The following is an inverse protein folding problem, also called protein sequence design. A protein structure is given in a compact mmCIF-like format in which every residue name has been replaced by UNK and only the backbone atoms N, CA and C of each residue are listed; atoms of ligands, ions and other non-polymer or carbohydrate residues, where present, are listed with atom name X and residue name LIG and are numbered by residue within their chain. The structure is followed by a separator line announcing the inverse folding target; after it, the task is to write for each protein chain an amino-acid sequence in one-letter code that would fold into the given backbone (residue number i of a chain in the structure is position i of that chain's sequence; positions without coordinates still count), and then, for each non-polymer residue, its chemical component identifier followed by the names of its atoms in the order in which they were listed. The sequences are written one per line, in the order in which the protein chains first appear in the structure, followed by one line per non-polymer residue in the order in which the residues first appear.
data_IF_288970546039
#
_entry.id   IF_288970546039
#
_cell.length_a   1.000
_cell.length_b   1.000
_cell.length_c   1.000
_cell.angle_alpha   90.00
_cell.angle_beta   90.00
_cell.angle_gamma   90.00
#
_symmetry.space_group_name_H-M   'P 1'
#
loop_
_entity.id
_entity.type
_entity.pdbx_description
1 polymer ?
#
# COMPACT_ATOMS: atom_id res chain seq x y z
N UNK A 1 -14.37 -23.20 15.88
CA UNK A 1 -13.70 -22.15 15.42
C UNK A 1 -12.17 -22.49 14.88
N UNK A 2 -12.07 -22.94 13.85
CA UNK A 2 -10.69 -23.39 13.19
C UNK A 2 -10.27 -22.21 12.50
N UNK A 3 -9.34 -21.41 14.12
CA UNK A 3 -8.23 -20.83 13.40
C UNK A 3 -6.97 -21.59 12.69
N UNK A 4 -6.74 -21.72 11.56
CA UNK A 4 -5.98 -22.59 10.82
C UNK A 4 -4.84 -22.49 10.91
N UNK A 5 -4.14 -23.75 11.01
CA UNK A 5 -2.71 -23.62 11.61
C UNK A 5 -1.68 -22.49 10.30
N UNK A 6 -2.52 -22.05 9.32
CA UNK A 6 -1.96 -21.30 8.38
C UNK A 6 -1.59 -19.80 9.13
N UNK A 7 -2.48 -19.06 9.54
CA UNK A 7 -2.78 -18.29 10.54
C UNK A 7 -1.75 -17.79 11.72
N UNK A 8 -1.58 -19.44 12.01
CA UNK A 8 -0.45 -19.52 13.58
C UNK A 8 0.68 -19.47 12.72
N UNK A 9 1.17 -19.89 11.69
CA UNK A 9 2.62 -19.82 11.03
C UNK A 9 2.95 -18.76 10.75
N UNK A 10 2.18 -17.18 10.46
CA UNK A 10 2.74 -15.79 10.07
C UNK A 10 2.29 -14.93 11.24
N UNK A 11 1.94 -15.64 11.89
CA UNK A 11 1.76 -14.23 13.24
C UNK A 11 2.90 -13.17 13.26
N UNK A 12 3.92 -13.60 13.59
CA UNK A 12 5.08 -12.77 13.42
C UNK A 12 5.02 -11.52 12.49
N UNK A 13 4.44 -11.70 11.09
CA UNK A 13 4.22 -11.02 10.45
C UNK A 13 3.18 -9.54 10.97
N UNK A 14 1.92 -9.75 11.45
CA UNK A 14 0.95 -9.32 11.96
C UNK A 14 1.66 -8.00 13.22
N UNK A 15 2.91 -7.78 13.77
CA UNK A 15 3.66 -6.89 14.42
C UNK A 15 3.53 -5.77 13.46
N UNK A 16 4.24 -5.57 12.63
CA UNK A 16 4.50 -4.80 11.36
C UNK A 16 3.29 -5.01 10.33
N UNK A 17 2.26 -5.34 9.84
CA UNK A 17 1.32 -5.08 9.24
C UNK A 17 0.88 -4.33 8.99
N UNK A 18 0.41 -3.15 9.71
CA UNK A 18 -0.67 -2.02 10.01
C UNK A 18 0.46 -1.16 9.47
N UNK A 19 1.42 -1.14 9.54
CA UNK A 19 2.92 0.25 9.28
C UNK A 19 3.23 -0.09 8.32
N UNK A 20 3.07 -1.38 7.47
CA UNK A 20 3.35 -1.94 6.47
C UNK A 20 2.01 -1.08 5.15
N UNK A 21 0.94 -1.19 5.84
CA UNK A 21 -0.53 -0.71 5.27
C UNK A 21 -0.53 0.86 5.23
N UNK A 22 -0.11 1.56 6.72
CA UNK A 22 0.26 2.65 6.18
C UNK A 22 1.35 3.42 5.21
N UNK A 23 2.22 2.79 5.31
CA UNK A 23 3.24 3.36 4.51
C UNK A 23 2.76 3.18 2.88
N UNK A 24 2.30 1.72 2.56
CA UNK A 24 1.74 1.51 1.51
C UNK A 24 0.60 2.56 0.74
N UNK A 25 -0.26 2.92 1.59
CA UNK A 25 -0.94 3.99 1.18
C UNK A 25 -0.46 5.51 1.59
N UNK A 26 0.40 5.63 1.94
CA UNK A 26 1.19 7.05 2.26
C UNK A 26 2.03 7.12 0.83
N UNK A 27 2.83 6.23 0.10
CA UNK A 27 3.35 6.25 -0.71
C UNK A 27 2.69 6.29 -2.30
N UNK A 28 1.33 5.72 -2.05
CA UNK A 28 0.52 5.55 -3.04
C UNK A 28 -0.23 7.24 -2.80
N UNK A 29 -0.27 7.90 -2.11
CA UNK A 29 -0.77 9.11 -2.13
C UNK A 29 0.52 10.35 -1.91
N UNK A 30 1.61 10.05 -2.05
CA UNK A 30 2.74 10.70 -2.39
C UNK A 30 2.88 10.79 -3.90
N UNK A 31 2.55 9.54 -4.23
CA UNK A 31 2.58 8.80 -5.75
C UNK A 31 1.29 9.91 -6.72
N UNK A 32 0.47 10.19 -6.00
CA UNK A 32 -0.70 10.95 -6.57
C UNK A 32 -0.96 12.35 -6.67
N UNK A 33 0.18 13.15 -6.46
CA UNK A 33 0.25 14.81 -6.80
C UNK A 33 0.57 14.31 -8.21
N UNK A 34 0.24 15.42 -9.12
CA UNK A 34 0.17 15.24 -10.01
C UNK A 34 1.61 16.41 -10.55
N UNK A 35 2.49 16.20 -9.71
CA UNK A 35 3.73 16.76 -9.86
C UNK A 35 4.97 15.33 -10.26
N UNK A 36 5.26 15.52 -11.22
CA UNK A 36 6.15 14.33 -12.41
C UNK A 36 7.64 14.25 -11.33
N UNK A 37 7.77 14.63 -9.92
CA UNK A 37 8.71 15.23 -9.74
C UNK A 37 8.65 14.65 -8.13
N UNK A 38 7.68 14.97 -7.63
CA UNK A 38 7.68 14.96 -6.13
C UNK A 38 7.14 13.29 -5.87
N UNK A 39 7.11 12.32 -6.72
CA UNK A 39 6.43 11.09 -6.59
C UNK A 39 7.81 10.35 -6.05
N UNK A 40 9.13 10.39 -7.00
CA UNK A 40 10.33 9.34 -6.70
C UNK A 40 11.12 9.84 -5.43
N UNK A 41 10.84 10.63 -5.27
CA UNK A 41 11.84 11.82 -3.93
C UNK A 41 11.01 10.92 -2.39
N UNK A 42 9.45 11.18 -2.96
CA UNK A 42 8.74 10.87 -1.79
C UNK A 42 8.54 9.30 -1.34
N UNK A 43 8.30 8.82 -2.58
CA UNK A 43 8.67 6.94 -2.88
C UNK A 43 9.49 6.75 -1.99
N UNK A 44 10.94 7.11 -2.45
CA UNK A 44 12.24 6.67 -1.71
C UNK A 44 12.40 7.36 -0.19
N UNK A 45 11.72 8.52 -0.06
CA UNK A 45 12.03 8.36 1.63
C UNK A 45 10.85 7.78 2.35
N UNK A 46 9.87 7.30 1.81
CA UNK A 46 8.38 6.35 2.83
C UNK A 46 8.83 4.94 2.32
N UNK A 47 9.61 4.45 1.29
CA UNK A 47 9.70 2.90 1.39
C UNK A 47 11.43 3.13 2.18
N UNK A 48 11.74 3.96 1.75
CA UNK A 48 13.49 4.09 2.78
C UNK A 48 13.43 4.01 3.92
N UNK A 49 12.57 4.95 4.81
CA UNK A 49 12.18 4.94 5.66
C UNK A 49 11.09 3.21 6.26
N UNK A 50 10.58 2.52 5.53
CA UNK A 50 9.61 1.45 5.43
C UNK A 50 10.91 0.15 6.10
N UNK A 51 11.94 0.27 5.09
CA UNK A 51 13.02 -0.93 5.36
C UNK A 51 13.98 -0.45 6.22
N UNK A 52 14.41 0.40 6.60
CA UNK A 52 15.15 0.87 7.42
C UNK A 52 14.39 0.58 8.89
N UNK A 53 12.90 0.98 9.16
CA UNK A 53 12.44 0.60 10.65
C UNK A 53 12.25 -0.91 10.52
N UNK A 54 11.75 -1.71 9.11
CA UNK A 54 11.75 -3.22 9.57
C UNK A 54 12.70 -4.00 9.95
N UNK A 55 13.72 -3.78 9.07
CA UNK A 55 15.26 -4.02 9.37
C UNK A 55 15.76 -3.76 10.86
N UNK A 56 15.55 -2.74 11.19
CA UNK A 56 15.66 -2.30 12.74
C UNK A 56 15.20 -3.34 13.72
N UNK A 57 13.54 -3.56 13.53
CA UNK A 57 13.04 -4.39 14.15
C UNK A 57 13.47 -5.55 14.49
N UNK A 58 14.20 -6.03 13.40
CA UNK A 58 15.01 -7.52 13.32
C UNK A 58 16.17 -7.63 14.11
N UNK A 59 16.67 -6.31 13.96
CA UNK A 59 18.08 -6.29 14.31
C UNK A 59 19.10 -6.19 13.45
N UNK A 60 18.72 -5.94 12.50
CA UNK A 60 19.45 -5.77 11.03
C UNK A 60 19.91 -4.41 10.53
N UNK A 61 21.33 -4.34 10.22
CA UNK A 61 21.27 -3.16 9.95
C UNK A 61 21.82 -3.08 8.25
N UNK A 62 21.17 -1.99 7.66
CA UNK A 62 21.16 -2.19 6.18
C UNK A 62 21.96 -0.59 5.99
N UNK A 63 22.71 -0.90 5.15
CA UNK A 63 23.83 -0.38 4.34
C UNK A 63 23.16 1.23 3.66
N UNK A 64 23.27 2.24 3.49
CA UNK A 64 22.51 3.40 2.71
C UNK A 64 22.69 3.00 0.98
N UNK A 65 23.85 2.55 0.61
CA UNK A 65 23.92 1.68 -0.36
C UNK A 65 23.03 0.83 -0.64
N UNK A 66 22.89 -0.24 0.13
CA UNK A 66 22.04 -1.60 0.20
C UNK A 66 20.69 -1.03 0.00
N UNK A 67 19.97 0.26 1.15
CA UNK A 67 18.98 0.63 0.52
C UNK A 67 18.57 1.31 -0.58
N UNK A 68 19.21 2.15 -1.09
CA UNK A 68 19.08 2.92 -2.32
C UNK A 68 19.06 1.53 -3.32
N UNK A 69 19.84 0.28 -3.77
CA UNK A 69 19.57 -0.49 -4.17
C UNK A 69 18.02 -1.73 -4.04
N UNK A 70 17.41 -1.25 -3.01
CA UNK A 70 16.58 -1.90 -2.46
C UNK A 70 15.12 -0.68 -3.30
N UNK A 71 14.91 0.18 -3.02
CA UNK A 71 14.57 1.29 -3.39
C UNK A 71 14.26 1.13 -5.44
N UNK A 72 15.68 1.75 -5.82
CA UNK A 72 15.89 1.81 -7.32
C UNK A 72 16.34 1.15 -8.01
N UNK A 73 17.11 -0.17 -7.35
CA UNK A 73 17.56 -1.40 -8.19
C UNK A 73 18.45 -0.92 -8.54
N UNK A 74 19.24 -1.61 -9.93
CA UNK A 74 20.54 -1.10 -10.57
C UNK A 74 20.34 0.57 -11.62
N UNK A 75 18.90 1.09 -11.22
CA UNK A 75 18.58 2.27 -11.60
C UNK A 75 19.46 3.27 -10.55
N UNK A 76 20.22 4.73 -11.36
CA UNK A 76 20.56 5.69 -10.72
C UNK A 76 19.44 6.29 -10.20
N UNK A 77 19.19 6.70 -8.59
CA UNK A 77 17.78 7.78 -8.34
C UNK A 77 18.33 8.72 -9.12
N UNK A 78 17.13 9.25 -9.62
CA UNK A 78 17.15 10.42 -10.77
C UNK A 78 17.36 11.84 -10.29
N UNK A 79 18.47 12.46 -11.18
CA UNK A 79 18.67 13.60 -11.02
C UNK A 79 17.86 14.68 -11.05
N UNK A 80 18.10 15.54 -9.90
CA UNK A 80 17.10 16.71 -9.92
C UNK A 80 16.78 17.52 -10.86
N UNK A 81 18.09 17.24 -12.08
CA UNK A 81 17.55 17.97 -12.74
C UNK A 81 17.11 17.60 -14.42
N UNK A 82 16.94 16.01 -14.28
CA UNK A 82 15.63 15.26 -15.11
C UNK A 82 14.70 15.60 -14.80
N UNK A 83 14.19 16.24 -13.60
CA UNK A 83 12.72 16.42 -12.99
C UNK A 83 12.23 17.72 -13.78
N UNK A 84 12.02 17.71 -14.99
CA UNK A 84 11.25 19.63 -15.49
C UNK A 84 10.30 19.62 -16.28
N UNK A 85 9.73 18.21 -16.60
CA UNK A 85 9.15 18.27 -18.29
C UNK A 85 7.51 18.53 -18.07
N UNK A 86 6.59 17.67 -16.71
CA UNK A 86 5.38 16.84 -17.24
C UNK A 86 4.19 18.27 -16.66
N UNK A 87 4.20 19.13 -16.67
CA UNK A 87 2.86 19.91 -16.00
C UNK A 87 2.39 20.66 -17.00
N UNK A 88 2.29 20.86 -18.02
CA UNK A 88 1.04 21.86 -18.94
C UNK A 88 0.22 20.41 -19.35
N UNK A 89 0.32 19.37 -19.48
CA UNK A 89 -0.67 18.37 -20.09
C UNK A 89 -2.58 18.43 -19.36
N UNK A 90 -2.11 18.94 -17.83
CA UNK A 90 -3.43 18.62 -17.25
C UNK A 90 -4.29 20.00 -17.35
N UNK A 91 -3.84 21.54 -18.23
CA UNK A 91 -4.49 22.50 -18.30
C UNK A 91 -5.31 22.46 -19.37
N UNK A 92 -4.94 21.49 -20.50
CA UNK A 92 -6.03 21.25 -21.67
C UNK A 92 -7.11 20.08 -21.76
N UNK A 93 -7.33 19.85 -20.58
CA UNK A 93 -8.30 18.32 -20.57
C UNK A 93 -9.82 18.78 -20.82
N UNK A 94 -10.29 18.18 -21.25
CA UNK A 94 -12.08 17.82 -20.87
C UNK A 94 -12.37 18.17 -19.52
N UNK A 95 -13.21 18.21 -19.03
CA UNK A 95 -13.98 18.03 -18.00
C UNK A 95 -14.13 16.24 -18.19
N UNK A 96 -14.82 15.85 -19.11
CA UNK A 96 -14.65 14.04 -19.27
C UNK A 96 -13.71 13.33 -19.29
N UNK A 97 -12.36 13.88 -19.87
CA UNK A 97 -10.55 13.59 -19.45
C UNK A 97 -10.15 13.53 -18.27
N UNK A 98 -10.80 14.78 -17.45
CA UNK A 98 -10.63 15.02 -15.91
C UNK A 98 -11.14 13.97 -15.43
N UNK A 99 -11.99 13.67 -15.33
CA UNK A 99 -12.92 12.44 -14.34
C UNK A 99 -12.36 10.73 -15.10
N UNK A 100 -12.30 10.85 -16.23
CA UNK A 100 -11.39 9.55 -16.52
C UNK A 100 -9.86 9.03 -15.95
N UNK A 101 -9.08 10.68 -15.94
CA UNK A 101 -7.52 10.41 -15.20
C UNK A 101 -8.18 10.25 -13.60
N UNK A 102 -8.72 10.87 -12.99
CA UNK A 102 -8.81 10.98 -11.92
C UNK A 102 -9.45 9.15 -11.53
N UNK A 103 -10.08 8.33 -12.29
CA UNK A 103 -10.63 7.49 -12.00
C UNK A 103 -9.46 6.25 -12.04
N UNK A 104 -8.58 6.58 -13.58
CA UNK A 104 -7.44 5.72 -13.62
C UNK A 104 -6.29 6.36 -12.72
N UNK A 105 -6.19 7.30 -12.35
CA UNK A 105 -5.30 7.48 -10.90
C UNK A 105 -5.65 6.70 -9.90
N UNK A 106 -7.03 6.85 -9.55
CA UNK A 106 -7.63 6.21 -8.21
C UNK A 106 -6.93 4.76 -8.60
N UNK A 107 -7.51 3.66 -9.69
CA UNK A 107 -7.02 2.65 -9.95
C UNK A 107 -5.71 2.35 -9.77
N UNK A 108 -4.65 3.29 -10.74
CA UNK A 108 -3.69 3.04 -9.96
C UNK A 108 -2.73 3.18 -8.91
N UNK A 109 -2.93 4.14 -8.45
CA UNK A 109 -2.48 4.23 -6.98
C UNK A 109 -3.35 3.44 -6.03
N UNK A 110 -4.13 2.69 -5.85
CA UNK A 110 -4.91 1.15 -5.27
C UNK A 110 -3.77 -0.06 -5.49
N UNK A 111 -3.68 -0.19 -6.73
CA UNK A 111 -2.61 -0.73 -7.60
C UNK A 111 -0.79 -0.39 -6.67
N UNK A 112 -0.41 0.44 -6.78
CA UNK A 112 0.95 1.13 -6.62
C UNK A 112 0.76 0.71 -4.72
N UNK A 113 -0.21 0.91 -4.26
CA UNK A 113 -0.41 0.63 -2.87
C UNK A 113 -0.23 -1.09 -2.33
N UNK A 114 -1.17 -1.37 -3.06
CA UNK A 114 -0.74 -3.19 -2.69
C UNK A 114 0.56 -3.83 -3.46
N UNK A 115 1.05 -3.62 -4.23
CA UNK A 115 2.25 -3.64 -5.10
C UNK A 115 3.08 -3.73 -3.69
N UNK A 116 3.32 -2.30 -3.26
CA UNK A 116 3.84 -1.96 -2.17
C UNK A 116 4.07 -2.77 -0.93
N UNK A 117 2.35 -2.56 -0.39
CA UNK A 117 2.17 -3.87 0.69
C UNK A 117 2.97 -5.11 0.86
N UNK A 118 2.80 -5.22 -0.61
CA UNK A 118 3.68 -7.07 -0.90
C UNK A 118 4.84 -6.92 -0.28
N UNK A 119 5.28 -6.04 -1.75
CA UNK A 119 7.03 -5.51 -1.47
C UNK A 119 7.54 -5.85 -0.04
N UNK A 120 6.70 -4.89 0.91
CA UNK A 120 7.51 -4.69 2.15
C UNK A 120 7.16 -5.35 3.05
N UNK A 121 5.87 -6.21 3.06
CA UNK A 121 5.14 -8.10 3.73
C UNK A 121 7.00 -8.96 3.33
N UNK A 122 7.35 -9.24 1.79
CA UNK A 122 7.88 -9.87 1.84
C UNK A 122 9.69 -9.51 2.31
N UNK A 123 9.91 -8.41 2.56
CA UNK A 123 10.52 -8.19 3.16
C UNK A 123 10.92 -8.31 4.57
N UNK A 124 9.63 -8.09 5.21
CA UNK A 124 9.49 -7.95 6.43
C UNK A 124 9.72 -9.71 6.96
N UNK A 125 9.06 -10.53 5.82
CA UNK A 125 9.24 -11.88 5.72
C UNK A 125 11.05 -12.31 5.95
N UNK A 126 11.66 -11.71 4.67
CA UNK A 126 12.62 -11.85 4.63
C UNK A 126 13.66 -11.80 5.93
N UNK A 127 13.37 -11.06 7.03
CA UNK A 127 14.20 -10.36 7.81
C UNK A 127 14.16 -10.87 9.01
N UNK A 128 12.73 -11.53 8.90
CA UNK A 128 12.28 -12.81 10.35
C UNK A 128 12.80 -13.89 9.86
N UNK A 129 12.81 -14.59 8.72
CA UNK A 129 12.71 -16.09 8.62
C UNK A 129 14.15 -16.47 7.71
N UNK A 130 14.82 -15.09 6.37
CA UNK A 130 15.70 -15.95 5.45
C UNK A 130 16.76 -14.94 5.60
N UNK A 131 17.03 -13.51 6.09
CA UNK A 131 18.03 -12.96 7.14
C UNK A 131 18.66 -14.47 7.67
N UNK A 132 19.95 -14.68 7.41
CA UNK A 132 21.38 -15.47 8.19
C UNK A 132 22.59 -14.31 8.54
N UNK A 133 22.80 -13.27 8.22
CA UNK A 133 23.71 -12.46 8.06
C UNK A 133 23.60 -11.28 9.09
N UNK A 134 24.71 -10.10 9.47
CA UNK A 134 24.54 -9.08 10.25
C UNK A 134 23.89 -8.16 9.91
N UNK A 135 23.96 -7.96 8.26
CA UNK A 135 23.78 -6.41 7.76
C UNK A 135 23.11 -6.90 6.49
N UNK A 136 22.39 -6.06 5.65
CA UNK A 136 22.22 -6.04 4.27
C UNK A 136 23.19 -5.51 3.54
N UNK A 137 24.35 -6.24 2.68
CA UNK A 137 24.70 -5.74 1.94
C UNK A 137 24.48 -5.09 0.57
N UNK A 138 24.99 -4.30 -0.24
CA UNK A 138 23.92 -4.35 -1.33
C UNK A 138 24.28 -5.40 -2.61
N UNK A 139 25.12 -6.11 -2.72
CA UNK A 139 24.82 -7.10 -3.30
C UNK A 139 23.54 -8.12 -3.20
N UNK A 140 23.57 -8.30 -1.66
CA UNK A 140 22.21 -9.07 -0.97
C UNK A 140 21.03 -7.99 -1.23
N UNK A 141 20.87 -7.04 -1.09
CA UNK A 141 20.10 -6.06 -1.77
C UNK A 141 19.03 -6.22 -2.94
N UNK A 142 20.44 -6.30 -3.96
CA UNK A 142 20.04 -6.48 -5.54
C UNK A 142 19.22 -8.00 -5.60
N UNK A 143 20.31 -8.82 -5.45
CA UNK A 143 19.94 -10.49 -5.00
C UNK A 143 17.89 -10.18 -4.53
N UNK A 144 18.28 -9.85 -3.03
CA UNK A 144 16.81 -10.00 -2.73
C UNK A 144 15.31 -9.03 -2.80
N UNK A 145 15.65 -7.98 -4.19
CA UNK A 145 14.94 -6.93 -4.95
C UNK A 145 14.30 -8.31 -6.18
N UNK A 146 15.40 -8.63 -6.82
CA UNK A 146 15.40 -9.53 -7.84
C UNK A 146 14.22 -10.84 -7.80
N UNK A 147 14.71 -11.16 -6.36
CA UNK A 147 13.72 -12.46 -5.87
C UNK A 147 12.52 -11.73 -5.20
N UNK A 148 12.27 -10.79 -4.89
CA UNK A 148 10.94 -10.49 -4.54
C UNK A 148 10.06 -10.13 -5.66
N UNK A 149 11.16 -9.20 -7.00
CA UNK A 149 9.90 -9.13 -8.41
C UNK A 149 9.93 -10.12 -8.65
N UNK A 150 10.85 -11.23 -9.12
CA UNK A 150 10.21 -12.90 -9.42
C UNK A 150 9.02 -13.50 -8.72
N UNK A 151 9.04 -13.30 -7.21
CA UNK A 151 7.66 -13.67 -6.57
C UNK A 151 6.69 -13.21 -7.21
N UNK A 152 6.74 -11.76 -6.86
CA UNK A 152 5.59 -11.33 -7.06
C UNK A 152 4.83 -11.46 -8.49
N UNK A 153 5.51 -11.54 -9.77
CA UNK A 153 6.23 -11.24 -11.31
C UNK A 153 5.46 -12.81 -11.66
N UNK A 154 5.65 -13.90 -10.77
CA UNK A 154 5.58 -15.39 -11.51
C UNK A 154 4.35 -16.56 -10.46
N UNK A 155 4.10 -15.68 -9.22
CA UNK A 155 2.99 -15.98 -8.66
C UNK A 155 1.94 -15.81 -9.46
N UNK A 156 1.19 -16.95 -9.56
CA UNK A 156 -0.28 -17.40 -10.40
C UNK A 156 -1.12 -16.78 -9.22
N UNK A 157 -2.00 -15.92 -10.28
CA UNK A 157 -3.05 -14.78 -9.75
C UNK A 157 -3.02 -13.53 -9.90
N UNK A 158 -3.79 -13.05 -9.04
CA UNK A 158 -3.82 -11.39 -9.01
C UNK A 158 -3.68 -10.88 -7.53
N UNK A 159 -2.57 -10.18 -7.42
CA UNK A 159 -2.99 -9.24 -5.70
C UNK A 159 -4.13 -8.51 -6.03
N UNK A 160 -5.42 -9.30 -5.20
CA UNK A 160 -6.38 -8.27 -5.03
C UNK A 160 -6.11 -6.85 -4.58
N UNK A 161 -6.11 -5.93 -5.34
CA UNK A 161 -6.42 -4.32 -4.86
C UNK A 161 -7.55 -4.00 -4.62
N UNK A 162 -8.55 -4.72 -3.83
CA UNK A 162 -9.93 -4.85 -4.13
C UNK A 162 -10.08 -4.20 -2.39
N UNK A 163 -8.89 -4.77 -1.44
CA UNK A 163 -9.18 -4.31 0.07
C UNK A 163 -8.36 -2.71 -0.35
N UNK A 164 -7.53 -2.25 -0.67
CA UNK A 164 -6.90 -1.38 -0.97
C UNK A 164 -7.72 -0.05 -1.88
N UNK A 165 -8.83 -0.57 -2.41
CA UNK A 165 -9.71 0.27 -3.22
C UNK A 165 -10.98 0.95 -2.14
N UNK A 166 -11.57 -0.59 -2.16
CA UNK A 166 -12.81 -0.49 -0.82
C UNK A 166 -12.52 0.17 0.52
N UNK A 167 -11.27 -0.28 1.33
CA UNK A 167 -10.78 0.72 2.16
C UNK A 167 -10.35 2.28 2.35
N UNK A 168 -9.67 2.73 0.72
CA UNK A 168 -9.87 3.83 0.31
C UNK A 168 -10.73 4.89 0.24
N UNK A 169 -11.71 3.92 -0.11
CA UNK A 169 -13.64 4.65 -1.09
C UNK A 169 -13.92 5.12 0.48
N UNK A 170 -14.30 3.70 1.64
CA UNK A 170 -14.89 3.78 3.37
C UNK A 170 -14.08 4.89 3.73
N UNK A 171 -12.83 4.96 3.59
CA UNK A 171 -12.13 5.97 4.38
C UNK A 171 -12.38 7.50 3.96
N UNK A 172 -12.49 7.29 2.52
CA UNK A 172 -13.35 8.90 1.97
C UNK A 172 -14.52 8.82 2.25
N UNK A 173 -15.58 8.34 2.07
CA UNK A 173 -16.89 8.20 2.92
C UNK A 173 -17.19 8.66 4.44
N UNK A 174 -16.09 8.00 5.07
CA UNK A 174 -15.81 8.11 6.45
C UNK A 174 -15.34 10.04 6.57
N UNK A 175 -14.67 10.46 5.52
CA UNK A 175 -14.23 11.80 6.12
C UNK A 175 -14.91 12.89 5.18
N UNK A 176 -15.62 12.61 4.44
CA UNK A 176 -16.83 13.25 3.65
C UNK A 176 -17.95 13.65 4.59
N UNK A 177 -18.19 12.62 5.51
CA UNK A 177 -19.40 12.30 6.31
C UNK A 177 -19.21 13.54 7.22
N UNK A 178 -18.14 13.26 7.86
CA UNK A 178 -17.46 14.04 9.16
C UNK A 178 -17.81 16.22 9.00
N UNK A 179 -17.39 16.81 8.18
CA UNK A 179 -17.48 18.02 7.76
C UNK A 179 -18.86 17.62 7.33
N UNK A 180 -19.94 17.34 6.93
CA UNK A 180 -20.82 17.31 6.14
C UNK A 180 -22.13 17.23 7.87
N UNK A 181 -21.79 16.28 8.72
CA UNK A 181 -22.49 16.51 9.93
C UNK A 181 -22.34 17.27 10.60
N UNK A 182 -20.84 17.97 10.97
CA UNK A 182 -21.10 19.08 11.41
C UNK A 182 -21.36 20.69 10.56
N UNK A 183 -21.43 20.69 9.70
CA UNK A 183 -22.06 21.31 9.10
C UNK A 183 -23.62 21.25 8.53
N UNK A 184 -24.36 20.39 8.82
CA UNK A 184 -25.78 20.18 8.93
C UNK A 184 -25.70 20.61 10.32
N UNK A 185 -25.61 20.32 11.46
CA UNK A 185 -25.25 20.88 12.67
C UNK A 185 -25.50 22.00 13.04
N UNK A 186 -24.47 23.25 12.02
CA UNK A 186 -24.26 24.28 11.52
C UNK A 186 -25.46 24.62 10.86
N UNK A 187 -25.91 23.98 9.91
CA UNK A 187 -26.90 24.69 8.87
C UNK A 187 -28.89 24.26 9.19
N UNK A 188 -28.54 23.58 10.60
CA UNK A 188 -30.36 23.39 10.95
C UNK A 188 -30.41 21.91 9.81
N UNK A 189 -30.11 21.09 9.07
CA UNK A 189 -30.49 20.21 8.16
C UNK A 189 -30.65 20.98 6.84
N UNK A 190 -30.44 21.97 6.31
CA UNK A 190 -30.44 23.06 4.94
C UNK A 190 -29.28 22.59 4.54
N UNK A 191 -28.44 21.76 4.51
CA UNK A 191 -27.50 21.38 3.98
C UNK A 191 -27.98 19.88 3.16
N UNK A 192 -28.65 19.29 4.24
CA UNK A 192 -29.25 17.89 3.85
C UNK A 192 -30.37 17.78 2.78
N UNK A 193 -30.95 19.41 2.89
CA UNK A 193 -32.41 19.20 2.36
C UNK A 193 -31.70 19.96 0.12
N UNK A 194 -30.85 20.71 0.58
CA UNK A 194 -29.96 20.81 -1.03
C UNK A 194 -29.38 20.38 -1.56
N UNK A 195 -28.70 18.93 -0.57
CA UNK A 195 -27.87 17.45 -1.11
C UNK A 195 -28.79 16.59 -1.69
N UNK A 196 -29.84 16.59 -1.02
CA UNK A 196 -31.33 15.53 -1.48
C UNK A 196 -32.24 16.23 -2.57
N UNK A 197 -32.17 17.19 -2.77
CA UNK A 197 -32.98 18.27 -4.27
C UNK A 197 -32.01 17.68 -5.34
N UNK A 198 -30.71 17.76 -5.10
CA UNK A 198 -29.76 17.35 -6.26
C UNK A 198 -29.08 16.05 -6.74
N UNK A 199 -29.89 15.17 -5.78
CA UNK A 199 -28.94 13.56 -5.66
C UNK A 199 -30.36 12.90 -5.99
N UNK A 200 -31.26 13.41 -7.32
CA UNK A 200 -32.12 13.08 -8.11
C UNK A 200 -31.21 11.98 -9.69
N UNK A 201 -29.83 11.86 -9.05
CA UNK A 201 -29.16 11.60 -10.22
C UNK A 201 -27.97 10.88 -9.68
N UNK A 202 -28.05 10.04 -9.40
CA UNK A 202 -27.23 8.34 -8.98
C UNK A 202 -27.11 8.07 -7.88
N UNK A 203 -28.15 7.11 -7.68
CA UNK A 203 -27.79 6.38 -5.94
C UNK A 203 -27.59 4.95 -6.26
N UNK A 204 -26.61 4.54 -6.39
CA UNK A 204 -25.67 2.77 -6.62
C UNK A 204 -26.55 2.57 -5.36
N UNK A 205 -27.88 1.62 -5.25
CA UNK A 205 -28.11 0.56 -4.15
C UNK A 205 -26.51 0.14 -3.57
N UNK A 206 -26.43 0.62 -2.80
CA UNK A 206 -25.70 -0.10 -1.42
C UNK A 206 -25.99 -0.91 -0.42
N UNK A 207 -26.13 -2.35 -0.56
CA UNK A 207 -26.45 -3.38 0.24
C UNK A 207 -25.07 -3.13 1.26
N UNK A 208 -25.16 -2.60 2.34
CA UNK A 208 -23.94 -2.47 2.95
C UNK A 208 -23.92 -3.83 3.75
N UNK A 209 -22.88 -4.46 3.42
CA UNK A 209 -22.29 -5.87 4.06
C UNK A 209 -22.13 -5.22 5.03
N UNK A 210 -22.81 -6.14 6.42
CA UNK A 210 -22.05 -6.44 7.93
C UNK A 210 -20.39 -5.97 7.69
N UNK A 211 -19.60 -6.16 7.09
CA UNK A 211 -17.81 -5.60 7.14
C UNK A 211 -17.97 -4.31 6.87
N UNK A 212 -18.93 -3.76 6.11
CA UNK A 212 -19.00 -2.51 5.68
C UNK A 212 -19.21 -1.44 7.04
N UNK A 213 -20.33 -2.16 7.81
CA UNK A 213 -20.84 -1.08 8.84
C UNK A 213 -19.35 -0.96 10.36
N UNK A 214 -19.40 -2.55 10.08
CA UNK A 214 -18.21 -2.84 10.95
C UNK A 214 -16.62 -1.73 11.01
N UNK A 215 -16.41 -1.46 9.50
CA UNK A 215 -14.97 -0.52 9.19
C UNK A 215 -15.56 0.46 9.80
N UNK A 216 -16.93 1.33 9.13
CA UNK A 216 -17.49 2.20 9.49
C UNK A 216 -17.33 3.02 10.97
N UNK A 217 -18.14 1.91 11.93
CA UNK A 217 -17.78 2.17 13.35
C UNK A 217 -16.48 1.98 13.65
N UNK A 218 -15.34 1.48 13.12
CA UNK A 218 -14.09 1.51 13.91
C UNK A 218 -13.56 2.78 13.28
N UNK A 219 -14.30 3.50 12.07
CA UNK A 219 -13.61 4.73 11.52
C UNK A 219 -13.74 6.00 12.36
N UNK A 220 -14.79 6.10 12.84
CA UNK A 220 -15.45 7.31 13.38
C UNK A 220 -14.80 7.49 14.50
N UNK A 221 -13.82 6.59 15.24
CA UNK A 221 -13.23 7.24 16.86
C UNK A 221 -11.19 7.72 16.02
N UNK A 222 -11.12 7.53 14.75
CA UNK A 222 -9.91 8.71 14.29
C UNK A 222 -10.13 9.41 13.61
N UNK A 223 -9.26 10.03 14.15
CA UNK A 223 -9.45 11.74 13.33
C UNK A 223 -8.74 11.55 11.69
N UNK A 224 -7.42 11.06 11.55
CA UNK A 224 -6.81 11.03 10.26
C UNK A 224 -7.16 10.32 9.39
N UNK A 225 -7.80 10.88 8.24
CA UNK A 225 -8.19 10.06 7.05
C UNK A 225 -7.26 8.78 6.72
N UNK A 226 -5.57 8.91 6.71
CA UNK A 226 -4.85 7.92 6.38
C UNK A 226 -5.09 6.90 7.42
N UNK A 227 -4.77 7.27 8.65
CA UNK A 227 -5.44 6.44 9.81
C UNK A 227 -6.77 5.52 9.73
N UNK A 228 -7.19 5.99 9.22
CA UNK A 228 -9.19 5.37 8.51
C UNK A 228 -8.91 4.23 7.44
N UNK A 229 -8.04 4.50 6.45
CA UNK A 229 -7.78 3.65 5.33
C UNK A 229 -6.73 2.98 6.15
N UNK A 230 -5.92 3.32 6.77
CA UNK A 230 -5.04 1.78 7.34
C UNK A 230 -5.74 0.60 7.94
N UNK A 231 -6.73 1.42 8.86
CA UNK A 231 -7.66 0.39 9.82
C UNK A 231 -8.73 -0.71 8.89
N UNK A 232 -8.97 0.30 8.15
CA UNK A 232 -9.90 -0.32 6.75
C UNK A 232 -9.81 -1.31 6.17
N UNK A 233 -8.57 -0.86 5.41
CA UNK A 233 -7.62 -1.80 4.64
C UNK A 233 -6.93 -2.88 5.37
N UNK A 234 -6.57 -2.94 6.55
CA UNK A 234 -6.34 -3.86 7.36
C UNK A 234 -7.84 -4.77 7.98
N UNK A 235 -8.70 -4.35 7.83
CA UNK A 235 -9.77 -4.97 9.29
C UNK A 235 -10.54 -6.31 7.35
N UNK A 236 -10.27 -5.40 5.90
CA UNK A 236 -10.62 -5.96 5.04
C UNK A 236 -9.77 -7.57 4.72
N UNK A 237 -8.08 -6.90 4.82
CA UNK A 237 -7.02 -7.53 4.72
C UNK A 237 -7.41 -9.21 5.97
N UNK A 238 -7.76 -8.79 6.59
CA UNK A 238 -7.96 -9.70 8.22
C UNK A 238 -9.56 -10.50 7.26
N UNK A 239 -10.23 -9.84 7.07
CA UNK A 239 -11.40 -10.90 6.51
C UNK A 239 -11.59 -11.88 5.83
N UNK A 240 -10.96 -11.38 4.62
CA UNK A 240 -10.76 -12.17 2.87
C UNK A 240 -9.45 -12.77 3.23
N UNK A 241 -9.27 -14.15 3.50
CA UNK A 241 -8.06 -15.06 3.11
C UNK A 241 -7.74 -14.91 1.90
N UNK A 242 -5.91 -14.07 1.39
CA UNK A 242 -5.17 -14.07 0.97
C UNK A 242 -4.39 -15.09 0.41
N UNK A 243 -4.62 -16.14 -0.74
CA UNK A 243 -4.04 -16.93 -0.95
C UNK A 243 -3.04 -16.63 -2.21
N UNK A 244 -3.27 -15.44 -2.36
CA UNK A 244 -1.89 -14.97 -2.98
C UNK A 244 -0.81 -14.45 -2.42
N UNK A 245 -1.26 -13.57 -1.20
CA UNK A 245 0.14 -13.22 -0.25
C UNK A 245 0.66 -15.07 -0.03
N UNK A 246 -0.04 -15.61 0.67
CA UNK A 246 0.53 -16.73 0.78
C UNK A 246 1.28 -17.20 -0.24
N UNK A 247 1.18 -17.68 -1.29
CA UNK A 247 1.46 -18.31 -2.76
C UNK A 247 2.91 -17.16 -2.63
N UNK A 248 2.62 -15.98 -2.79
CA UNK A 248 3.97 -15.43 -2.91
C UNK A 248 5.09 -15.27 -2.04
N UNK A 249 4.85 -15.56 -0.78
CA UNK A 249 5.66 -15.93 0.34
C UNK A 249 6.57 -16.76 0.61
N UNK A 250 5.64 -18.27 0.12
CA UNK A 250 6.26 -19.51 -0.30
C UNK A 250 6.98 -19.46 -1.54
N UNK A 251 6.61 -18.71 -2.62
CA UNK A 251 7.89 -18.70 -3.47
C UNK A 251 8.95 -17.96 -3.57
N UNK A 252 8.56 -16.52 -2.70
CA UNK A 252 10.40 -16.06 -1.82
C UNK A 252 10.82 -17.39 -1.37
N UNK A 253 11.04 -17.52 -0.20
CA UNK A 253 11.26 -18.94 0.57
C UNK A 253 11.72 -19.79 0.00
N UNK A 254 11.40 -20.60 -1.48
CA UNK A 254 11.70 -21.02 -2.32
C UNK A 254 13.00 -21.08 -3.52
N UNK A 255 12.84 -19.68 -3.63
CA UNK A 255 13.89 -19.22 -4.70
C UNK A 255 14.97 -18.80 -3.61
N UNK A 256 14.58 -18.33 -2.63
CA UNK A 256 15.82 -17.86 -1.78
C UNK A 256 16.57 -18.55 -1.76
N UNK A 257 16.13 -19.66 -1.17
CA UNK A 257 16.72 -20.92 -0.51
C UNK A 257 17.83 -21.71 -1.34
N UNK A 258 16.86 -21.98 -2.61
CA UNK A 258 17.54 -22.18 -3.99
C UNK A 258 18.48 -21.62 -4.30
N UNK A 259 18.75 -20.25 -4.55
CA UNK A 259 19.93 -18.97 -4.55
C UNK A 259 20.84 -19.60 -3.35
N UNK A 260 20.95 -19.79 -2.11
CA UNK A 260 21.60 -19.74 -1.50
C UNK A 260 22.60 -21.26 -1.73
N UNK A 261 21.32 -22.10 -1.95
CA UNK A 261 22.13 -23.94 -2.03
C UNK A 261 22.85 -23.64 -3.14
N UNK A 262 22.58 -22.91 -4.27
CA UNK A 262 23.38 -22.96 -5.68
C UNK A 262 24.41 -21.32 -5.55
N UNK A 263 24.94 -21.34 -4.14
CA UNK A 263 26.44 -20.85 -3.78
C UNK A 263 27.07 -21.67 -3.26
N UNK A 264 28.13 -22.21 -4.64
CA UNK A 264 29.23 -23.08 -3.72
C UNK A 264 30.03 -22.09 -3.01
N UNK A 265 29.90 -23.13 -1.61
CA UNK A 265 30.71 -22.19 -0.44
C UNK A 265 32.23 -21.08 -0.80
N UNK A 266 31.82 -20.08 -0.47
CA UNK A 266 32.75 -18.99 -0.34
C UNK A 266 33.53 -19.13 1.08
#
# INVERSE_FOLDING_TARGET
MTSTALVTRRGYLDAQRRAIIARSLASALASALPLPFLDDWAVGRVLGGGYRRIAAKHQIDIDDDALSTLIYGSSKPPSIADVAIGGILLRIASTASKRMMVILATVNRARAAARTFVTMTLFDHYCAKLHTGLAIDKPTALALREEIGRAIDNTPGALSWKPFRRGALAAARASLKAPLELADIASRGALRRLLAKKSEVIEPHAEADDLERSIETALANRTNFLSRATLAVEVQLTAESNPFLDSVIDSLDLRWRARLAAKPDR
#
